data_IF_580484863246
#
_entry.id   IF_580484863246
#
_cell.length_a   1.000
_cell.length_b   1.000
_cell.length_c   1.000
_cell.angle_alpha   90.00
_cell.angle_beta   90.00
_cell.angle_gamma   90.00
#
_symmetry.space_group_name_H-M   'P 1'
#
loop_
_entity.id
_entity.type
_entity.pdbx_description
1 polymer ?
#
# COMPACT_ATOMS: atom_id res chain seq x y z
N UNK A 1 6.71 -28.38 1.03
CA UNK A 1 6.20 -26.95 1.21
C UNK A 1 5.95 -26.73 2.85
N UNK A 2 7.62 -26.56 3.68
CA UNK A 2 7.59 -26.66 5.23
C UNK A 2 8.09 -25.13 5.59
N UNK A 3 7.32 -24.44 6.89
CA UNK A 3 7.56 -23.32 7.39
C UNK A 3 6.47 -22.98 8.57
N UNK A 4 6.74 -21.89 9.20
CA UNK A 4 5.73 -21.34 9.75
C UNK A 4 4.38 -20.90 9.18
N UNK A 5 4.41 -20.57 8.10
CA UNK A 5 3.04 -20.07 7.51
C UNK A 5 2.28 -21.23 7.22
N UNK A 6 2.92 -22.28 6.82
CA UNK A 6 2.29 -23.97 6.92
C UNK A 6 1.89 -24.33 7.85
N UNK A 7 2.34 -24.37 9.09
CA UNK A 7 2.19 -24.57 10.42
C UNK A 7 0.50 -24.31 10.75
N UNK A 8 0.93 -22.91 10.62
CA UNK A 8 -0.33 -22.32 10.68
C UNK A 8 -1.59 -22.30 9.79
N UNK A 9 -1.39 -21.97 9.12
CA UNK A 9 -2.98 -22.15 8.17
C UNK A 9 -3.10 -24.02 8.35
N UNK A 10 -2.55 -25.03 8.63
CA UNK A 10 -3.01 -26.25 9.39
C UNK A 10 -3.66 -26.22 10.34
N UNK A 11 -3.18 -25.19 10.99
CA UNK A 11 -4.02 -25.31 12.51
C UNK A 11 -5.41 -24.60 12.28
N UNK A 12 -5.20 -23.15 11.58
CA UNK A 12 -6.02 -22.42 11.32
C UNK A 12 -7.43 -22.85 10.84
N UNK A 13 -7.52 -24.05 9.69
CA UNK A 13 -8.13 -24.73 9.15
C UNK A 13 -8.79 -25.66 9.74
N UNK A 14 -8.16 -26.34 10.90
CA UNK A 14 -8.75 -26.89 11.86
C UNK A 14 -9.38 -26.94 12.66
N UNK A 15 -9.17 -24.98 12.79
CA UNK A 15 -10.33 -24.46 13.88
C UNK A 15 -11.89 -24.55 13.59
N UNK A 16 -12.47 -25.23 14.24
CA UNK A 16 -13.81 -25.41 13.98
C UNK A 16 -14.64 -23.46 14.30
N UNK A 17 -13.99 -23.11 14.81
CA UNK A 17 -14.50 -21.53 14.59
C UNK A 17 -14.07 -20.52 13.72
N UNK A 18 -12.90 -21.21 13.14
CA UNK A 18 -12.33 -20.41 11.75
C UNK A 18 -13.68 -21.12 10.21
N UNK A 19 -14.32 -21.99 10.66
CA UNK A 19 -15.29 -22.55 9.44
C UNK A 19 -16.18 -21.28 9.03
N UNK A 20 -16.36 -21.88 7.74
CA UNK A 20 -16.68 -20.50 7.00
C UNK A 20 -16.42 -19.07 6.96
N UNK A 21 -15.25 -18.82 7.55
CA UNK A 21 -14.38 -17.11 7.11
C UNK A 21 -14.37 -17.62 5.79
N UNK A 22 -14.35 -15.80 5.38
CA UNK A 22 -14.44 -15.56 3.95
C UNK A 22 -12.87 -15.22 3.50
N UNK A 23 -12.07 -15.35 2.52
CA UNK A 23 -10.83 -14.98 1.63
C UNK A 23 -10.38 -13.99 2.09
N UNK A 24 -11.07 -12.75 2.72
CA UNK A 24 -10.79 -11.37 3.37
C UNK A 24 -10.50 -11.61 4.77
N UNK A 25 -11.22 -12.69 5.71
CA UNK A 25 -10.83 -12.92 6.68
C UNK A 25 -9.37 -13.60 6.96
N UNK A 26 -9.55 -14.69 6.42
CA UNK A 26 -7.99 -15.23 6.02
C UNK A 26 -6.87 -14.78 6.14
N UNK A 27 -7.10 -13.51 4.82
CA UNK A 27 -5.97 -12.93 4.82
C UNK A 27 -5.57 -11.41 5.98
N UNK A 28 -6.79 -10.84 6.78
CA UNK A 28 -6.76 -10.33 7.98
C UNK A 28 -5.75 -11.23 9.22
N UNK A 29 -5.92 -12.45 9.14
CA UNK A 29 -5.88 -12.88 9.95
C UNK A 29 -4.50 -13.52 9.88
N UNK A 30 -3.77 -14.08 9.05
CA UNK A 30 -2.19 -13.99 8.34
C UNK A 30 -1.64 -12.74 8.33
N UNK A 31 -2.37 -11.40 7.95
CA UNK A 31 -1.70 -10.34 8.64
C UNK A 31 -1.32 -10.04 10.04
N UNK A 32 -2.33 -10.29 11.01
CA UNK A 32 -2.26 -10.23 12.10
C UNK A 32 -1.30 -10.65 12.74
N UNK A 33 -0.88 -12.28 12.17
CA UNK A 33 -0.16 -13.13 13.00
C UNK A 33 1.58 -13.07 11.92
N UNK A 34 1.22 -12.67 10.95
CA UNK A 34 2.87 -12.87 10.42
C UNK A 34 3.65 -11.29 10.09
N UNK A 35 2.35 -9.96 9.68
CA UNK A 35 2.83 -8.92 10.07
C UNK A 35 3.74 -8.00 11.32
N UNK A 36 4.54 -7.94 11.31
CA UNK A 36 4.99 -7.41 12.94
C UNK A 36 5.07 -5.93 12.40
N UNK A 37 4.80 -5.07 11.36
CA UNK A 37 4.28 -3.66 11.35
C UNK A 37 3.46 -3.81 12.70
N UNK A 38 3.88 -2.78 13.38
CA UNK A 38 2.80 -1.60 13.96
C UNK A 38 1.85 -0.56 13.09
N UNK A 39 0.57 -0.99 12.81
CA UNK A 39 0.40 -0.64 11.97
C UNK A 39 0.42 1.20 12.08
N UNK A 40 0.76 2.08 13.26
CA UNK A 40 0.72 3.29 13.41
C UNK A 40 2.44 3.60 12.38
N UNK A 41 3.07 2.17 13.07
CA UNK A 41 4.53 2.40 12.58
C UNK A 41 4.49 2.19 10.61
N UNK A 42 3.63 1.75 10.10
CA UNK A 42 3.18 1.70 8.49
C UNK A 42 2.66 2.77 7.85
N UNK A 43 1.60 3.39 8.54
CA UNK A 43 1.20 4.60 7.83
C UNK A 43 2.04 5.34 7.92
N UNK A 44 2.77 5.86 9.53
CA UNK A 44 3.93 6.51 9.53
C UNK A 44 4.96 6.85 8.17
N UNK A 45 5.68 5.24 8.17
CA UNK A 45 6.12 4.86 7.20
C UNK A 45 5.42 5.41 5.85
N UNK A 46 4.28 5.38 5.50
CA UNK A 46 4.08 5.81 3.88
C UNK A 46 4.01 7.28 4.02
N UNK A 47 3.43 8.00 4.85
CA UNK A 47 3.61 9.50 5.28
C UNK A 47 4.92 9.88 4.95
N UNK A 48 6.17 9.58 5.67
CA UNK A 48 7.40 9.89 5.13
C UNK A 48 8.18 9.45 3.84
N UNK A 49 7.80 8.17 2.89
CA UNK A 49 7.88 8.35 1.77
C UNK A 49 7.80 9.28 0.51
N UNK A 50 9.09 9.66 -0.05
CA UNK A 50 9.54 10.41 -1.01
C UNK A 50 10.11 9.66 -2.13
N UNK A 51 9.73 10.40 -3.26
CA UNK A 51 10.67 9.92 -4.43
C UNK A 51 12.02 10.71 -4.03
N UNK A 52 12.97 9.65 -4.66
CA UNK A 52 14.27 10.37 -4.56
C UNK A 52 14.98 9.97 -5.97
N UNK A 53 14.60 9.22 -6.51
CA UNK A 53 14.25 8.95 -8.12
C UNK A 53 13.60 8.42 -8.80
N UNK A 54 13.59 7.57 -9.76
CA UNK A 54 12.55 6.85 -10.67
C UNK A 54 11.23 6.90 -9.90
N UNK A 55 10.66 7.06 -11.06
CA UNK A 55 8.82 7.64 -10.43
C UNK A 55 8.62 6.12 -9.84
N UNK A 56 9.36 4.71 -11.06
CA UNK A 56 8.46 3.47 -10.52
C UNK A 56 9.17 2.79 -9.51
N UNK A 57 10.15 3.49 -8.92
CA UNK A 57 10.52 2.58 -7.57
C UNK A 57 10.30 3.56 -6.73
N UNK A 58 9.27 4.66 -6.71
CA UNK A 58 8.33 4.88 -5.99
C UNK A 58 7.12 4.22 -5.46
N UNK A 59 6.43 4.31 -6.87
CA UNK A 59 5.41 3.14 -7.05
C UNK A 59 5.42 1.91 -6.33
N UNK A 60 6.33 1.19 -7.30
CA UNK A 60 6.43 0.04 -5.83
C UNK A 60 6.96 0.51 -4.49
N UNK A 61 7.07 0.67 -3.94
CA UNK A 61 7.52 1.20 -2.38
C UNK A 61 5.72 1.58 -2.28
N UNK A 62 5.37 2.44 -2.75
CA UNK A 62 4.25 2.82 -2.07
C UNK A 62 2.68 2.06 -2.39
N UNK A 63 2.93 1.11 -3.22
CA UNK A 63 1.91 0.17 -3.09
C UNK A 63 2.25 -0.93 -1.77
N UNK A 64 3.69 -1.64 -1.87
CA UNK A 64 3.71 -1.99 -0.57
C UNK A 64 3.47 -1.81 0.65
N UNK A 65 3.65 -0.70 0.66
CA UNK A 65 2.96 0.12 2.01
C UNK A 65 1.79 0.21 2.18
N UNK A 66 0.82 0.71 1.03
CA UNK A 66 -0.52 1.15 0.88
C UNK A 66 -1.43 -0.78 1.32
N UNK A 67 -0.45 -1.82 0.74
CA UNK A 67 -1.01 -2.95 0.76
C UNK A 67 -1.10 -3.62 2.29
N UNK A 68 -0.41 -2.63 3.12
CA UNK A 68 -0.97 -3.54 4.68
C UNK A 68 -1.17 -2.27 5.35
N UNK A 69 -1.74 -1.09 5.04
CA UNK A 69 -2.71 -0.27 5.74
C UNK A 69 -4.25 -0.28 5.01
N UNK A 70 -5.00 0.77 6.01
CA UNK A 70 -6.26 0.41 5.99
C UNK A 70 -6.65 2.08 5.99
N UNK A 71 -6.39 2.95 5.00
CA UNK A 71 -7.06 4.31 5.10
C UNK A 71 -7.59 4.84 3.78
N UNK A 72 -8.48 6.01 4.12
CA UNK A 72 -9.46 6.29 3.03
C UNK A 72 -8.51 6.74 1.36
N UNK A 73 -8.93 6.76 0.58
CA UNK A 73 -9.06 7.36 -0.66
C UNK A 73 -8.05 8.40 -0.42
N UNK A 74 -8.47 9.66 0.40
CA UNK A 74 -8.02 11.09 0.34
C UNK A 74 -6.98 10.77 1.11
N UNK A 75 -6.84 9.67 1.82
CA UNK A 75 -5.73 9.87 2.79
C UNK A 75 -4.28 9.44 1.75
N UNK A 76 -4.15 8.29 1.54
CA UNK A 76 -3.71 7.53 0.38
C UNK A 76 -2.90 8.84 -0.76
N UNK A 77 -4.34 9.28 -1.23
CA UNK A 77 -4.19 10.09 -2.04
C UNK A 77 -3.18 11.76 -1.83
N UNK A 78 -3.47 11.86 -0.64
CA UNK A 78 -2.33 13.22 -0.37
C UNK A 78 -1.04 12.59 0.60
N UNK A 79 -0.96 10.94 0.75
CA UNK A 79 0.02 10.69 0.84
C UNK A 79 1.37 10.65 -0.78
N UNK A 80 0.68 10.16 -1.47
CA UNK A 80 0.75 9.83 -2.48
C UNK A 80 1.36 11.46 -3.39
N UNK A 81 0.79 12.09 -3.49
CA UNK A 81 1.24 13.42 -4.07
C UNK A 81 1.91 14.37 -2.82
N UNK A 82 1.91 14.15 -1.81
CA UNK A 82 3.08 14.30 -0.73
C UNK A 82 4.56 13.68 -1.35
N UNK A 83 4.22 12.89 -1.04
CA UNK A 83 5.43 11.90 -1.55
C UNK A 83 6.13 12.19 -2.90
N UNK A 84 5.83 12.70 -3.52
CA UNK A 84 6.17 12.83 -5.25
C UNK A 84 7.32 13.78 -5.33
N UNK A 85 8.44 14.33 -6.28
CA UNK A 85 9.24 15.50 -6.64
C UNK A 85 8.62 16.71 -6.46
N UNK A 86 8.83 17.50 -6.43
CA UNK A 86 8.30 19.03 -6.40
C UNK A 86 7.55 19.48 -7.50
N UNK A 87 8.58 18.91 -8.50
CA UNK A 87 8.26 19.39 -9.92
C UNK A 87 7.03 18.66 -10.20
N UNK A 88 7.08 17.16 -9.88
CA UNK A 88 5.92 16.01 -11.20
C UNK A 88 4.48 16.37 -9.76
N UNK A 89 4.91 16.69 -8.15
CA UNK A 89 3.39 17.67 -7.58
C UNK A 89 2.67 18.60 -8.07
N UNK A 90 3.51 19.60 -8.15
CA UNK A 90 2.80 20.50 -9.22
C UNK A 90 2.13 20.33 -10.54
N UNK A 91 2.69 19.64 -11.11
CA UNK A 91 2.44 19.33 -12.61
C UNK A 91 0.91 18.25 -12.45
N UNK A 92 0.98 17.12 -11.07
CA UNK A 92 -0.16 16.65 -11.28
C UNK A 92 -1.47 17.52 -10.54
N UNK A 93 -1.22 17.99 -9.55
CA UNK A 93 -2.10 18.85 -8.71
C UNK A 93 -2.79 19.92 -9.74
N UNK A 94 -2.56 20.02 -11.01
CA UNK A 94 -3.21 21.14 -11.61
C UNK A 94 -4.37 20.54 -12.28
N UNK A 95 -4.14 19.11 -12.63
CA UNK A 95 -5.38 18.14 -12.85
C UNK A 95 -6.55 17.71 -11.70
N UNK A 96 -6.20 17.98 -10.72
CA UNK A 96 -7.09 18.01 -9.29
C UNK A 96 -7.54 16.80 -9.21
N UNK A 97 -6.67 15.42 -9.72
CA UNK A 97 -6.74 13.94 -9.23
C UNK A 97 -8.16 13.80 -8.01
N UNK A 98 -9.12 12.84 -8.30
CA UNK A 98 -9.55 12.43 -7.09
C UNK A 98 -9.36 11.24 -6.62
N UNK A 99 -8.73 10.12 -7.51
CA UNK A 99 -8.00 9.13 -7.09
C UNK A 99 -6.58 8.84 -7.72
N UNK A 100 -5.80 7.75 -6.37
CA UNK A 100 -4.70 7.49 -6.57
C UNK A 100 -4.10 6.83 -8.10
N UNK A 101 -5.35 6.06 -8.49
CA UNK A 101 -4.46 5.94 -9.84
C UNK A 101 -5.12 6.63 -11.03
N UNK A 102 -5.60 7.74 -10.96
CA UNK A 102 -5.42 8.87 -11.78
C UNK A 102 -4.18 9.70 -11.31
N UNK A 103 -3.44 9.83 -10.11
CA UNK A 103 -2.65 10.31 -9.90
C UNK A 103 -1.52 9.43 -10.43
N UNK A 104 -1.28 8.60 -10.67
CA UNK A 104 -0.25 7.50 -10.93
C UNK A 104 0.00 7.51 -12.63
N UNK A 105 -1.44 7.53 -13.38
CA UNK A 105 -1.58 7.44 -14.75
C UNK A 105 -1.41 8.94 -15.14
N UNK A 106 -1.41 10.28 -14.56
CA UNK A 106 -1.14 11.30 -14.89
C UNK A 106 0.66 11.69 -14.57
N UNK A 107 0.62 11.18 -13.39
CA UNK A 107 2.26 11.48 -13.07
C UNK A 107 3.56 10.37 -13.85
N UNK A 108 3.18 9.31 -14.51
CA UNK A 108 3.75 8.23 -15.22
C UNK A 108 3.91 9.37 -16.44
N UNK A 109 2.54 9.95 -17.41
CA UNK A 109 2.91 10.71 -18.60
C UNK A 109 3.69 11.95 -18.31
N UNK A 110 3.60 12.39 -16.94
CA UNK A 110 4.65 14.02 -17.05
C UNK A 110 5.83 13.39 -16.99
N UNK A 111 6.37 12.28 -16.55
CA UNK A 111 7.69 11.99 -15.88
C UNK A 111 8.44 11.25 -17.78
N UNK A 112 7.44 10.95 -18.44
CA UNK A 112 8.16 10.77 -20.06
C UNK A 112 8.78 11.83 -20.65
N UNK A 113 8.33 13.05 -20.28
CA UNK A 113 8.32 14.10 -20.99
C UNK A 113 9.69 14.43 -20.24
N UNK A 114 10.69 14.96 -21.53
CA UNK A 114 11.56 15.51 -21.37
C UNK A 114 12.35 16.88 -20.95
#
# INVERSE_FOLDING_TARGET
MDGKAFAWQRHYMHNTNNKGESWQQILQDVGSRFDTGVFDGLVAELARLKQKGALLDYLEKYDTLLARVVITEELALSFFLSGLTIELEKLVRVHRPTFVQEVIQIARLQDEVP
#
